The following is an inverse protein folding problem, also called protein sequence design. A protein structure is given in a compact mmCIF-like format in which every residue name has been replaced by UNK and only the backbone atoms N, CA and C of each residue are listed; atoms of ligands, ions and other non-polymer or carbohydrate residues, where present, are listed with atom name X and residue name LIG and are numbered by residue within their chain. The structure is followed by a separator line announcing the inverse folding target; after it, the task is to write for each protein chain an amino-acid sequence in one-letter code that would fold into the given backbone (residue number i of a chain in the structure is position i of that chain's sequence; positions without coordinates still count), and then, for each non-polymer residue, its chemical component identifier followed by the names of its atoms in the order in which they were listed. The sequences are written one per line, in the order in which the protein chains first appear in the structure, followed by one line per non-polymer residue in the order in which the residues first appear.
data_IF_123547327044
#
_entry.id   IF_123547327044
#
_cell.length_a   1.000
_cell.length_b   1.000
_cell.length_c   1.000
_cell.angle_alpha   90.00
_cell.angle_beta   90.00
_cell.angle_gamma   90.00
#
_symmetry.space_group_name_H-M   'P 1'
#
loop_
_entity.id
_entity.type
_entity.pdbx_description
1 polymer ?
#
# COMPACT_ATOMS: atom_id res chain seq x y z
N UNK A 1 -15.65 3.25 -6.09
CA UNK A 1 -16.62 2.72 -4.87
C UNK A 1 -17.56 3.86 -4.91
N UNK A 2 -18.73 3.59 -4.62
CA UNK A 2 -19.74 4.93 -4.20
C UNK A 2 -19.71 5.24 -3.21
N UNK A 3 -19.42 6.16 -2.58
CA UNK A 3 -19.59 7.01 -1.42
C UNK A 3 -21.08 7.19 -0.61
N UNK A 4 -21.70 6.33 -0.89
CA UNK A 4 -23.32 6.22 -0.38
C UNK A 4 -23.65 5.18 1.13
N UNK A 5 -23.74 5.97 2.18
CA UNK A 5 -23.49 5.07 3.30
C UNK A 5 -24.67 4.07 3.32
N UNK A 6 -26.13 4.27 2.54
CA UNK A 6 -27.22 3.67 2.23
C UNK A 6 -26.37 2.18 1.14
N UNK A 7 -25.55 2.22 0.60
CA UNK A 7 -24.80 1.18 -0.53
C UNK A 7 -24.03 0.41 0.16
N UNK A 8 -23.61 1.27 1.58
CA UNK A 8 -22.56 0.08 2.63
C UNK A 8 -22.74 -0.09 4.04
N UNK A 9 -22.57 -1.63 4.01
CA UNK A 9 -22.61 -1.78 5.44
C UNK A 9 -22.28 -1.59 6.61
N UNK A 10 -20.92 -1.03 6.08
CA UNK A 10 -19.91 -0.26 6.97
C UNK A 10 -19.47 1.39 6.64
N UNK A 11 -19.69 1.97 6.37
CA UNK A 11 -19.39 2.99 5.93
C UNK A 11 -17.99 3.57 6.16
N UNK A 12 -17.78 3.62 7.20
CA UNK A 12 -16.33 4.07 8.00
C UNK A 12 -16.40 5.47 7.46
N UNK A 13 -17.00 6.23 7.52
CA UNK A 13 -17.54 7.77 7.04
C UNK A 13 -16.20 8.97 7.36
N UNK A 14 -15.03 8.80 8.74
CA UNK A 14 -14.34 9.44 8.78
C UNK A 14 -13.01 9.03 8.04
N UNK A 15 -13.09 8.15 6.96
CA UNK A 15 -12.04 7.58 6.28
C UNK A 15 -12.78 8.38 4.73
N UNK A 16 -13.86 8.61 4.72
CA UNK A 16 -14.26 9.38 3.26
C UNK A 16 -14.12 10.92 3.31
N UNK A 17 -14.02 10.91 4.22
CA UNK A 17 -14.27 12.61 4.63
C UNK A 17 -12.59 12.89 4.90
N UNK A 18 -11.67 12.57 4.88
CA UNK A 18 -10.31 12.98 4.47
C UNK A 18 -10.00 12.25 3.41
N UNK A 19 -10.33 11.51 2.08
CA UNK A 19 -10.10 11.38 1.22
C UNK A 19 -10.30 13.18 0.01
N UNK A 20 -9.14 12.26 -0.53
CA UNK A 20 -8.84 13.57 -1.12
C UNK A 20 -6.94 13.52 -2.49
N UNK A 21 -7.23 14.53 -3.04
CA UNK A 21 -5.84 14.19 -4.01
C UNK A 21 -4.41 13.83 -3.20
N UNK A 22 -4.29 14.34 -2.17
CA UNK A 22 -3.03 14.26 -1.67
C UNK A 22 -2.82 13.56 -0.41
N UNK A 23 -3.73 12.23 -0.18
CA UNK A 23 -3.64 11.48 0.67
C UNK A 23 -3.04 10.28 0.42
N UNK A 24 -2.53 9.86 1.40
CA UNK A 24 -1.90 8.58 1.38
C UNK A 24 -2.47 7.94 2.86
N UNK A 25 -2.69 6.53 2.75
CA UNK A 25 -3.31 5.67 3.57
C UNK A 25 -1.84 4.42 3.99
N UNK A 26 -1.69 4.51 5.48
CA UNK A 26 -1.09 3.62 5.73
C UNK A 26 -2.00 2.18 6.10
N UNK A 27 -2.08 1.06 5.61
CA UNK A 27 -2.50 0.04 5.75
C UNK A 27 -1.73 -0.58 6.70
N UNK A 28 -2.50 -1.09 8.11
CA UNK A 28 -1.97 -2.50 8.87
C UNK A 28 -2.41 -3.55 9.66
N UNK A 29 -1.88 -4.49 9.74
CA UNK A 29 -2.42 -5.47 10.52
C UNK A 29 -1.94 -5.53 11.95
N UNK A 30 -3.73 -4.95 12.08
CA UNK A 30 -3.89 -5.20 14.01
C UNK A 30 -4.54 -5.97 14.71
N UNK A 31 -5.91 -7.22 14.19
CA UNK A 31 -6.01 -7.96 14.56
C UNK A 31 -5.50 -9.18 14.52
N UNK A 32 -4.22 -9.41 13.74
CA UNK A 32 -3.53 -10.82 13.67
C UNK A 32 -1.88 -10.62 13.56
N UNK A 33 -1.55 -11.65 14.14
CA UNK A 33 -0.11 -11.85 13.80
C UNK A 33 0.52 -11.25 12.60
N UNK A 34 1.14 -10.66 12.32
CA UNK A 34 2.15 -10.82 10.68
C UNK A 34 3.19 -11.83 10.80
N UNK A 35 3.00 -12.31 9.59
CA UNK A 35 4.25 -13.34 8.96
C UNK A 35 5.18 -12.93 8.20
N UNK A 36 6.46 -13.29 8.53
CA UNK A 36 7.47 -13.03 8.06
C UNK A 36 7.43 -13.07 5.96
N UNK A 37 8.03 -12.57 5.43
CA UNK A 37 8.34 -12.81 4.19
C UNK A 37 7.56 -11.27 3.20
N UNK A 38 7.29 -10.39 4.03
CA UNK A 38 6.91 -9.58 3.10
C UNK A 38 6.90 -8.13 4.16
N UNK A 39 6.01 -6.72 3.48
CA UNK A 39 6.28 -5.81 4.11
C UNK A 39 5.02 -5.87 5.00
N UNK A 40 5.00 -5.50 6.64
CA UNK A 40 4.80 -5.01 7.79
C UNK A 40 3.79 -3.63 7.27
N UNK A 41 3.99 -2.83 6.44
CA UNK A 41 2.86 -2.25 5.80
C UNK A 41 2.50 -1.72 4.67
N UNK A 42 1.43 -1.59 4.06
CA UNK A 42 1.15 -1.38 2.90
C UNK A 42 0.69 0.31 2.98
N UNK A 43 0.77 0.80 1.80
CA UNK A 43 0.68 2.07 1.50
C UNK A 43 -0.40 2.31 -0.30
N UNK A 44 -1.02 3.29 0.28
CA UNK A 44 -2.15 3.64 -0.90
C UNK A 44 -2.69 5.01 -1.38
N UNK A 45 -2.93 5.35 -2.48
CA UNK A 45 -3.41 6.56 -2.51
C UNK A 45 -4.93 6.67 -2.46
N UNK A 46 -5.72 5.49 -2.56
CA UNK A 46 -7.29 5.28 -2.52
C UNK A 46 -7.53 4.82 -1.32
N UNK A 47 -8.66 5.15 -0.51
CA UNK A 47 -9.76 4.69 0.34
C UNK A 47 -9.73 3.04 0.57
N UNK A 48 -8.82 2.01 1.50
CA UNK A 48 -8.66 1.01 0.84
C UNK A 48 -9.98 0.24 1.72
N UNK A 49 -10.08 -1.00 1.62
CA UNK A 49 -10.92 -1.84 1.37
C UNK A 49 -10.92 -2.40 3.05
N UNK A 50 -11.23 -2.72 4.02
CA UNK A 50 -11.26 -3.52 5.48
C UNK A 50 -10.12 -4.52 5.06
N UNK A 51 -10.35 -5.23 3.97
CA UNK A 51 -9.56 -6.51 3.64
C UNK A 51 -8.06 -6.27 3.17
N UNK A 52 -7.73 -4.89 2.52
CA UNK A 52 -7.03 -4.47 1.65
C UNK A 52 -5.29 -5.21 2.13
N UNK A 53 -5.13 -5.52 3.56
CA UNK A 53 -3.74 -5.80 3.86
C UNK A 53 -3.06 -7.33 3.29
N UNK A 54 -4.00 -8.48 3.53
CA UNK A 54 -3.68 -9.58 2.84
C UNK A 54 -5.10 -10.10 2.74
N UNK A 55 -6.30 -9.77 2.63
CA UNK A 55 -7.40 -10.49 2.51
C UNK A 55 -7.77 -11.13 3.91
N UNK A 56 -8.10 -9.94 5.16
CA UNK A 56 -8.37 -9.91 6.25
C UNK A 56 -8.24 -8.64 7.16
N UNK A 57 -9.44 -8.35 8.23
CA UNK A 57 -9.28 -7.07 8.34
C UNK A 57 -8.44 -6.19 8.94
N UNK A 58 -7.86 -4.84 8.57
CA UNK A 58 -6.90 -4.05 9.00
C UNK A 58 -7.50 -2.97 9.60
N UNK A 59 -6.24 -1.79 10.29
CA UNK A 59 -6.36 -0.69 10.32
C UNK A 59 -5.83 0.09 9.49
N UNK A 60 -6.30 1.33 8.94
CA UNK A 60 -6.02 2.21 8.22
C UNK A 60 -5.70 3.31 8.65
N UNK A 61 -4.43 4.30 8.41
CA UNK A 61 -4.03 5.35 9.03
C UNK A 61 -4.21 6.60 7.64
N UNK A 62 -4.82 7.63 7.87
CA UNK A 62 -4.43 8.35 6.71
C UNK A 62 -3.55 9.57 7.34
N UNK A 63 -2.68 9.98 5.99
CA UNK A 63 -1.55 10.64 6.29
C UNK A 63 -2.00 12.37 7.09
N UNK A 64 -3.42 12.89 6.50
CA UNK A 64 -3.63 13.59 6.90
C UNK A 64 -4.91 13.97 7.62
N UNK A 65 -5.88 14.23 7.96
CA UNK A 65 -7.01 14.03 8.90
C UNK A 65 -7.93 15.37 8.38
N UNK A 66 -7.35 15.81 7.15
CA UNK A 66 -8.80 16.34 6.49
C UNK A 66 -8.44 16.10 4.81
N UNK A 67 -9.37 16.40 3.90
CA UNK A 67 -9.08 15.92 2.19
C UNK A 67 -7.76 16.74 1.99
N UNK A 68 -7.88 18.56 2.50
CA UNK A 68 -5.97 18.64 2.56
C UNK A 68 -5.03 18.72 3.39
N UNK A 69 -4.54 19.31 2.57
CA UNK A 69 -2.58 19.18 3.62
C UNK A 69 -2.69 19.87 5.20
N UNK A 70 -4.12 20.62 5.64
CA UNK A 70 -3.71 21.84 6.52
C UNK A 70 -3.56 20.95 7.90
N UNK A 71 -3.95 19.78 8.36
CA UNK A 71 -4.31 19.00 9.23
C UNK A 71 -3.27 17.65 9.11
N UNK A 72 -1.90 17.52 9.30
CA UNK A 72 -0.80 16.20 9.37
C UNK A 72 -1.62 15.55 10.37
N UNK A 73 -2.26 14.50 10.07
CA UNK A 73 -2.35 13.09 11.26
C UNK A 73 -1.34 12.37 12.07
N UNK A 74 -0.40 13.73 12.55
CA UNK A 74 0.72 13.60 13.71
C UNK A 74 0.42 14.02 14.79
N UNK A 75 1.42 13.07 15.75
CA UNK A 75 1.94 13.86 16.88
C UNK A 75 1.75 15.54 17.18
N UNK A 76 1.73 16.31 17.30
CA UNK A 76 1.91 17.75 17.44
C UNK A 76 3.29 18.14 17.90
N UNK A 77 4.16 18.91 17.39
CA UNK A 77 5.53 19.13 17.75
C UNK A 77 6.46 17.75 17.42
N UNK A 78 6.09 17.00 16.54
CA UNK A 78 6.79 15.76 16.16
C UNK A 78 7.91 16.17 15.26
N UNK A 79 7.55 16.97 14.00
CA UNK A 79 8.02 17.38 13.00
C UNK A 79 8.73 18.76 13.49
N UNK A 80 8.43 19.24 13.77
CA UNK A 80 9.22 20.47 14.75
C UNK A 80 11.06 19.79 15.26
N UNK A 81 10.53 18.86 16.47
CA UNK A 81 11.77 18.20 16.62
C UNK A 81 12.45 17.25 15.87
N UNK A 82 11.74 16.61 14.78
CA UNK A 82 12.50 16.06 13.68
C UNK A 82 13.51 16.78 12.74
N UNK A 83 12.99 18.58 12.92
CA UNK A 83 13.32 19.08 11.76
C UNK A 83 14.77 20.15 12.48
N UNK A 84 14.73 20.32 13.91
CA UNK A 84 15.81 20.40 14.86
C UNK A 84 16.79 19.47 14.95
N UNK A 85 16.09 18.03 14.79
CA UNK A 85 17.34 17.04 15.17
C UNK A 85 18.26 16.91 13.46
N UNK A 86 17.52 17.39 12.45
CA UNK A 86 18.11 17.18 11.47
C UNK A 86 18.51 18.44 10.53
N UNK A 87 18.41 19.67 11.38
CA UNK A 87 18.79 20.62 11.13
C UNK A 87 18.06 21.65 9.28
N UNK A 88 16.86 20.89 9.43
CA UNK A 88 16.20 21.38 8.07
C UNK A 88 14.66 21.02 8.58
N UNK A 89 13.80 21.61 7.84
CA UNK A 89 12.37 21.47 7.80
C UNK A 89 12.44 20.15 7.09
N UNK A 90 10.98 19.03 8.24
CA UNK A 90 10.78 17.95 7.31
C UNK A 90 8.80 17.76 7.65
N UNK A 91 8.60 17.61 6.49
CA UNK A 91 7.15 17.19 5.39
C UNK A 91 6.53 16.16 6.31
N UNK A 92 5.76 16.03 6.47
CA UNK A 92 4.43 14.81 6.87
C UNK A 92 4.94 13.71 5.71
N UNK A 93 5.03 14.34 4.41
CA UNK A 93 5.29 13.15 3.81
C UNK A 93 6.90 12.32 3.63
N UNK A 94 7.89 13.57 4.31
CA UNK A 94 9.13 12.38 4.56
C UNK A 94 9.12 11.60 5.73
N UNK A 95 8.44 12.09 7.03
CA UNK A 95 7.61 10.81 7.90
C UNK A 95 7.04 10.07 6.98
N UNK A 96 6.38 9.55 6.52
CA UNK A 96 5.77 8.60 5.11
C UNK A 96 6.55 7.89 5.13
N UNK A 97 7.22 8.38 3.97
CA UNK A 97 8.47 8.01 3.44
C UNK A 97 9.60 7.36 4.48
N UNK A 98 9.66 7.92 5.30
CA UNK A 98 10.51 7.30 6.41
C UNK A 98 10.50 5.48 6.39
N UNK A 99 8.95 6.00 7.15
CA UNK A 99 8.14 4.50 7.61
C UNK A 99 8.08 4.04 6.33
N UNK A 100 7.50 4.22 5.47
CA UNK A 100 7.55 3.06 4.07
C UNK A 100 9.04 2.31 3.85
N UNK A 101 10.58 3.22 3.76
CA UNK A 101 11.65 2.56 3.65
C UNK A 101 11.84 1.58 4.96
N UNK A 102 11.83 1.82 5.99
CA UNK A 102 11.93 1.21 6.90
C UNK A 102 10.88 -0.20 7.32
N UNK A 103 9.25 -0.22 6.43
CA UNK A 103 8.34 -0.97 7.03
C UNK A 103 7.96 -2.39 5.90
N UNK A 104 8.09 -1.30 4.18
CA UNK A 104 7.67 -2.08 3.69
C UNK A 104 8.47 -2.96 2.89
N UNK A 105 9.15 -3.85 3.64
CA UNK A 105 10.17 -4.99 3.09
C UNK A 105 10.40 -6.11 4.23
N UNK A 106 10.44 -7.33 3.10
CA UNK A 106 10.75 -8.47 3.76
C UNK A 106 11.79 -8.27 5.28
N UNK A 107 12.73 -7.65 5.27
CA UNK A 107 13.94 -7.69 6.12
C UNK A 107 13.44 -6.89 7.25
N UNK A 108 12.10 -6.01 7.62
CA UNK A 108 11.49 -5.61 8.77
C UNK A 108 10.71 -6.84 9.81
N UNK A 109 10.06 -7.57 8.88
CA UNK A 109 9.17 -8.43 9.55
C UNK A 109 10.14 -9.83 9.30
N UNK A 110 11.11 -9.98 8.80
CA UNK A 110 12.18 -11.02 9.37
C UNK A 110 12.65 -10.87 10.98
N UNK A 111 13.17 -8.81 10.89
CA UNK A 111 13.78 -8.47 12.36
C UNK A 111 13.33 -8.89 12.92
N UNK A 112 12.06 -8.26 13.09
CA UNK A 112 10.75 -7.94 14.28
C UNK A 112 9.70 -9.06 14.20
N UNK A 113 10.56 -10.73 13.70
CA UNK A 113 9.38 -11.64 13.63
C UNK A 113 8.58 -11.65 14.95
N UNK A 114 9.54 -12.08 16.06
CA UNK A 114 8.85 -12.13 17.90
C UNK A 114 8.13 -10.82 18.22
N UNK A 115 8.40 -10.05 17.69
CA UNK A 115 7.38 -8.65 18.33
C UNK A 115 6.19 -8.34 17.60
N UNK A 116 6.19 -8.88 16.51
CA UNK A 116 4.90 -9.09 14.94
C UNK A 116 4.55 -10.15 15.45
N UNK A 117 4.25 -10.58 16.74
CA UNK A 117 3.39 -11.72 17.20
C UNK A 117 1.81 -10.72 18.07
N UNK A 118 2.59 -10.05 18.14
CA UNK A 118 1.67 -9.00 18.74
C UNK A 118 0.94 -7.63 18.38
N UNK A 119 -0.16 -7.60 17.85
CA UNK A 119 0.04 -6.62 16.60
C UNK A 119 0.15 -5.17 17.21
N UNK A 120 0.36 -4.65 16.12
CA UNK A 120 0.87 -3.10 16.35
C UNK A 120 2.54 -3.02 15.95
N UNK A 121 2.47 -2.42 14.95
CA UNK A 121 3.73 -1.67 14.29
C UNK A 121 4.18 -0.36 15.13
N UNK A 122 5.70 -1.10 15.09
CA UNK A 122 6.64 0.07 16.07
C UNK A 122 7.30 0.69 14.77
N UNK A 123 7.97 1.90 14.53
CA UNK A 123 9.22 2.10 13.53
C UNK A 123 9.62 2.48 14.52
N UNK A 124 11.52 1.84 14.38
CA UNK A 124 12.45 2.66 15.15
C UNK A 124 12.95 4.10 13.86
N UNK A 125 12.66 5.26 15.34
CA UNK A 125 13.50 6.59 14.39
C UNK A 125 14.52 7.23 14.38
N UNK A 126 15.32 6.83 13.67
CA UNK A 126 16.97 7.39 13.73
C UNK A 126 17.11 8.76 14.28
N UNK A 127 18.05 8.87 14.89
CA UNK A 127 18.53 10.78 15.15
C UNK A 127 19.53 10.87 14.15
N UNK A 128 19.98 9.78 13.17
CA UNK A 128 21.46 10.29 12.37
C UNK A 128 20.46 10.95 11.32
N UNK A 129 21.03 12.24 10.57
CA UNK A 129 20.33 12.97 9.29
C UNK A 129 20.63 12.15 7.98
N UNK A 130 21.76 11.48 8.26
CA UNK A 130 22.14 10.91 6.81
C UNK A 130 21.64 9.81 6.60
N UNK A 131 20.85 9.00 7.62
CA UNK A 131 20.61 7.96 7.34
C UNK A 131 19.02 8.21 6.89
N UNK A 132 18.65 9.40 8.29
CA UNK A 132 16.59 9.78 7.93
C UNK A 132 17.08 10.63 6.60
N UNK A 133 17.30 11.39 5.70
CA UNK A 133 18.13 11.57 4.45
C UNK A 133 17.63 9.98 3.53
N UNK A 134 19.01 9.40 3.91
CA UNK A 134 18.69 8.21 2.80
C UNK A 134 17.38 7.63 3.08
N UNK A 135 16.81 7.35 4.08
CA UNK A 135 15.33 6.73 4.35
C UNK A 135 14.57 7.22 3.65
N UNK A 136 14.30 8.30 3.38
CA UNK A 136 13.32 9.32 3.19
C UNK A 136 13.61 9.28 1.55
N UNK A 137 14.63 9.22 0.98
CA UNK A 137 14.65 9.07 -0.57
C UNK A 137 14.28 7.73 -1.29
N UNK A 138 14.52 6.50 -0.52
CA UNK A 138 13.99 4.95 -0.55
C UNK A 138 12.79 5.25 -0.38
N UNK A 139 12.47 5.52 0.81
CA UNK A 139 10.71 5.64 0.93
C UNK A 139 9.83 6.16 0.08
N UNK A 140 10.20 7.71 -0.20
CA UNK A 140 9.73 8.42 -1.73
C UNK A 140 9.74 7.79 -3.03
N UNK A 141 10.69 6.61 -3.10
CA UNK A 141 10.49 5.63 -4.37
C UNK A 141 9.37 4.15 -3.81
N UNK A 142 9.35 3.73 -2.76
CA UNK A 142 8.69 3.12 -2.25
C UNK A 142 7.32 3.88 -2.49
N UNK A 143 7.04 4.69 -2.21
CA UNK A 143 5.79 5.37 -1.87
C UNK A 143 5.21 5.37 -3.49
N UNK A 144 6.36 5.62 -4.18
CA UNK A 144 5.47 6.08 -6.15
C UNK A 144 5.38 4.42 -6.81
N UNK A 145 5.99 3.55 -6.11
CA UNK A 145 6.13 2.09 -6.45
C UNK A 145 4.58 2.35 -5.88
N UNK A 146 4.04 1.94 -4.56
CA UNK A 146 2.96 1.37 -4.05
C UNK A 146 1.33 2.00 -4.40
N UNK A 147 1.93 3.54 -5.02
CA UNK A 147 0.58 3.77 -5.38
C UNK A 147 0.60 4.18 -7.18
N UNK A 148 1.49 3.45 -7.77
CA UNK A 148 1.59 3.31 -9.33
C UNK A 148 2.02 4.44 -9.76
N UNK A 149 3.04 5.61 -9.63
CA UNK A 149 3.55 6.83 -9.60
C UNK A 149 2.56 7.99 -9.45
N UNK A 150 0.96 7.80 -8.76
CA UNK A 150 0.29 8.80 -8.57
C UNK A 150 0.77 9.49 -7.49
N UNK A 151 1.77 9.41 -6.58
CA UNK A 151 2.21 10.21 -5.21
C UNK A 151 3.72 9.71 -5.69
N UNK A 152 4.49 11.28 -4.69
CA UNK A 152 5.95 11.27 -5.01
C UNK A 152 6.84 11.20 -6.51
N UNK A 153 5.77 12.05 -6.89
CA UNK A 153 6.63 12.18 -8.43
C UNK A 153 7.39 12.80 -8.54
N UNK A 154 8.45 12.86 -8.87
CA UNK A 154 9.68 13.48 -9.14
C UNK A 154 10.59 12.76 -10.34
N UNK A 155 10.27 13.34 -11.60
CA UNK A 155 11.12 13.12 -12.57
C UNK A 155 12.70 12.69 -13.02
N UNK A 156 13.10 13.53 -12.45
CA UNK A 156 15.06 14.33 -12.01
C UNK A 156 15.10 12.67 -10.92
N UNK A 157 14.51 11.89 -9.82
CA UNK A 157 15.29 11.19 -9.49
C UNK A 157 14.18 9.63 -10.01
N UNK A 158 14.03 9.74 -11.08
CA UNK A 158 13.40 8.58 -11.65
C UNK A 158 11.63 8.08 -11.31
N UNK A 159 11.27 8.90 -11.33
CA UNK A 159 9.76 8.93 -10.92
C UNK A 159 8.95 9.66 -11.21
N UNK A 160 8.63 9.60 -12.74
CA UNK A 160 7.55 10.30 -13.53
C UNK A 160 6.10 9.87 -13.18
N UNK A 161 5.19 11.00 -13.08
CA UNK A 161 3.85 10.81 -12.76
C UNK A 161 3.33 9.84 -14.05
N UNK A 162 3.73 8.67 -14.13
CA UNK A 162 3.41 7.81 -14.77
C UNK A 162 3.75 6.60 -14.40
N UNK A 163 2.65 4.90 -15.00
CA UNK A 163 2.91 3.38 -14.33
C UNK A 163 4.26 3.03 -13.90
N UNK A 164 4.24 2.90 -12.90
CA UNK A 164 6.48 1.83 -13.14
C UNK A 164 6.43 1.25 -13.75
N UNK A 165 7.81 1.80 -14.78
CA UNK A 165 8.31 0.64 -15.58
C UNK A 165 9.58 0.26 -15.53
N UNK A 166 10.10 -0.83 -15.60
CA UNK A 166 11.45 -1.32 -15.74
C UNK A 166 12.63 -0.28 -16.87
N UNK A 167 13.55 0.13 -16.32
CA UNK A 167 13.99 0.92 -17.13
C UNK A 167 14.76 0.17 -18.48
N UNK A 168 15.55 -0.91 -17.65
CA UNK A 168 16.45 -2.23 -19.04
C UNK A 168 14.52 -2.54 -19.77
N UNK A 169 14.57 -2.00 -21.07
CA UNK A 169 13.71 -2.94 -21.74
C UNK A 169 13.76 -4.69 -22.12
N UNK A 170 15.08 -5.49 -21.62
CA UNK A 170 15.30 -6.56 -21.85
C UNK A 170 14.77 -7.68 -20.44
N UNK A 171 14.63 -6.53 -19.53
CA UNK A 171 13.82 -7.22 -18.25
C UNK A 171 12.87 -6.84 -17.98
N UNK A 172 11.93 -6.39 -18.87
CA UNK A 172 10.33 -5.93 -18.61
C UNK A 172 9.67 -7.30 -19.00
N UNK A 173 8.47 -7.72 -18.60
CA UNK A 173 7.85 -8.80 -18.44
C UNK A 173 7.76 -8.88 -19.76
N UNK A 174 7.57 -9.85 -21.31
CA UNK A 174 6.13 -9.79 -22.24
C UNK A 174 5.51 -10.82 -22.77
N UNK A 175 4.64 -10.64 -23.26
CA UNK A 175 3.68 -12.03 -23.50
C UNK A 175 4.62 -12.72 -24.71
N UNK A 176 4.76 -13.84 -24.46
CA UNK A 176 5.60 -14.53 -24.98
C UNK A 176 5.00 -15.55 -25.87
N UNK A 177 3.83 -16.30 -25.60
CA UNK A 177 2.22 -16.53 -25.87
C UNK A 177 0.97 -16.11 -25.43
N UNK A 178 0.35 -15.92 -26.31
CA UNK A 178 -1.16 -14.99 -25.99
C UNK A 178 -2.04 -15.86 -24.98
N UNK A 179 -2.36 -15.11 -24.07
CA UNK A 179 -3.59 -15.80 -23.28
C UNK A 179 -4.49 -15.63 -23.83
N UNK A 180 -5.29 -17.08 -24.05
CA UNK A 180 -6.20 -17.08 -24.74
C UNK A 180 -7.90 -16.17 -24.32
N UNK A 181 -8.41 -15.65 -25.70
CA UNK A 181 -9.55 -14.68 -25.06
C UNK A 181 -10.78 -15.79 -24.98
N UNK A 182 -10.47 -16.59 -25.93
CA UNK A 182 -11.71 -17.29 -25.78
C UNK A 182 -12.54 -17.70 -24.65
N UNK A 183 -13.67 -18.33 -24.53
CA UNK A 183 -14.30 -18.68 -23.70
C UNK A 183 -13.89 -20.47 -23.29
N UNK A 184 -13.43 -21.00 -23.71
CA UNK A 184 -12.83 -22.34 -24.00
C UNK A 184 -11.73 -22.49 -23.36
N UNK A 185 -10.59 -21.42 -23.67
CA UNK A 185 -9.66 -21.40 -23.52
C UNK A 185 -9.16 -20.20 -22.38
N UNK A 186 -10.11 -20.09 -21.44
CA UNK A 186 -10.10 -19.15 -19.93
C UNK A 186 -9.07 -20.42 -19.04
N UNK A 187 -8.08 -19.23 -18.66
CA UNK A 187 -7.53 -19.98 -17.71
C UNK A 187 -7.88 -20.59 -16.40
N UNK A 188 -7.55 -21.18 -16.03
CA UNK A 188 -7.96 -21.72 -14.71
C UNK A 188 -6.65 -21.95 -13.31
N UNK A 189 -5.56 -22.10 -14.49
CA UNK A 189 -4.17 -22.67 -13.64
C UNK A 189 -3.00 -21.61 -14.03
N UNK A 190 -2.32 -21.48 -12.76
CA UNK A 190 -1.19 -20.44 -12.73
C UNK A 190 0.29 -21.07 -12.18
N UNK A 191 0.95 -21.17 -13.18
CA UNK A 191 2.06 -21.87 -12.76
C UNK A 191 3.51 -21.32 -13.54
N UNK A 192 4.62 -21.91 -12.62
CA UNK A 192 6.24 -21.09 -12.91
C UNK A 192 6.58 -21.62 -12.77
N UNK A 193 7.85 -21.58 -13.97
CA UNK A 193 9.06 -22.14 -14.30
C UNK A 193 10.42 -21.27 -13.98
N UNK A 194 11.26 -21.64 -12.76
CA UNK A 194 12.50 -20.81 -11.98
C UNK A 194 13.03 -20.99 -13.01
N UNK A 195 13.69 -21.72 -14.16
CA UNK A 195 14.85 -21.67 -14.67
C UNK A 195 14.56 -20.83 -16.11
N UNK A 196 13.47 -20.92 -16.30
CA UNK A 196 13.00 -20.48 -17.64
C UNK A 196 13.09 -18.32 -17.42
N UNK A 197 12.07 -18.75 -16.24
CA UNK A 197 12.05 -17.30 -15.63
C UNK A 197 10.09 -16.99 -15.74
N UNK A 198 9.58 -17.95 -16.76
CA UNK A 198 8.51 -17.77 -17.04
C UNK A 198 7.18 -18.25 -16.33
N UNK A 199 6.17 -17.21 -16.21
CA UNK A 199 5.07 -17.15 -15.84
C UNK A 199 4.39 -17.63 -16.99
N UNK A 200 2.89 -19.35 -16.38
CA UNK A 200 2.11 -19.67 -17.17
C UNK A 200 1.10 -19.25 -16.58
N UNK A 201 -0.20 -18.75 -18.02
CA UNK A 201 -1.39 -18.58 -17.21
C UNK A 201 -2.49 -18.95 -18.14
N UNK A 202 -2.84 -20.70 -17.94
CA UNK A 202 -3.22 -21.41 -18.46
C UNK A 202 -1.98 -22.01 -19.70
N UNK A 203 -2.15 -21.78 -20.82
CA UNK A 203 -1.74 -22.41 -22.15
C UNK A 203 -0.91 -20.73 -22.45
N UNK A 204 -0.83 -19.29 -22.17
CA UNK A 204 -0.30 -18.27 -21.65
C UNK A 204 0.66 -18.42 -20.92
N UNK A 205 1.99 -17.39 -21.71
CA UNK A 205 2.95 -17.24 -21.08
C UNK A 205 3.56 -15.67 -21.19
N UNK A 206 3.98 -15.46 -20.72
CA UNK A 206 4.74 -14.08 -19.90
C UNK A 206 6.36 -14.60 -19.48
N UNK A 207 7.23 -13.72 -19.73
CA UNK A 207 8.42 -13.64 -19.12
C UNK A 207 9.46 -12.78 -19.80
N UNK A 208 10.65 -12.12 -19.13
CA UNK A 208 11.08 -12.83 -17.72
C UNK A 208 10.22 -12.34 -16.51
N UNK A 209 9.84 -13.63 -15.48
CA UNK A 209 9.15 -13.17 -14.44
C UNK A 209 10.67 -13.86 -13.07
N UNK A 210 11.06 -12.93 -12.62
CA UNK A 210 12.55 -13.39 -11.35
C UNK A 210 11.40 -13.98 -10.48
N UNK A 211 11.99 -15.11 -9.29
CA UNK A 211 11.59 -15.78 -8.64
C UNK A 211 11.20 -15.06 -7.50
N UNK A 212 11.84 -13.63 -7.19
CA UNK A 212 11.22 -12.86 -6.38
C UNK A 212 9.81 -12.29 -6.53
N UNK A 213 9.49 -12.14 -7.36
CA UNK A 213 8.26 -11.59 -8.09
C UNK A 213 7.25 -12.85 -7.84
N UNK A 214 7.74 -13.79 -8.35
CA UNK A 214 6.76 -15.20 -8.26
C UNK A 214 6.83 -15.12 -6.48
N UNK A 215 7.13 -15.30 -5.82
CA UNK A 215 7.37 -16.13 -4.32
C UNK A 215 6.92 -14.44 -3.43
N UNK A 216 6.74 -13.31 -3.77
CA UNK A 216 6.67 -12.04 -3.08
C UNK A 216 5.13 -12.18 -2.47
N UNK A 217 4.69 -11.69 -1.77
CA UNK A 217 4.01 -12.06 -0.57
C UNK A 217 3.52 -10.69 0.60
N UNK A 218 2.31 -11.07 0.88
CA UNK A 218 2.26 -9.75 2.37
C UNK A 218 1.48 -10.63 3.34
N UNK A 219 2.49 -10.89 4.33
CA UNK A 219 1.98 -11.89 5.63
C UNK A 219 1.37 -13.05 5.21
N UNK A 220 1.52 -13.70 4.12
CA UNK A 220 1.34 -15.11 3.72
C UNK A 220 0.48 -15.25 2.60
N UNK A 221 -0.06 -13.84 1.96
CA UNK A 221 -0.66 -14.12 1.07
C UNK A 221 0.43 -13.95 -0.26
N UNK A 222 0.09 -14.88 -1.25
CA UNK A 222 1.18 -14.61 -2.27
C UNK A 222 0.02 -13.56 -3.35
N UNK A 223 1.14 -12.66 -3.81
CA UNK A 223 -0.05 -11.28 -4.39
C UNK A 223 -0.58 -11.75 -5.94
N UNK A 224 0.39 -12.38 -6.96
CA UNK A 224 0.10 -13.25 -8.06
C UNK A 224 -0.81 -13.88 -8.00
N UNK A 225 -0.78 -15.18 -6.91
CA UNK A 225 -1.84 -16.02 -7.04
C UNK A 225 -3.32 -16.06 -6.60
N UNK A 226 -3.17 -14.31 -5.32
CA UNK A 226 -4.27 -13.90 -5.08
C UNK A 226 -4.94 -13.14 -6.32
N UNK A 227 -4.10 -12.70 -6.88
CA UNK A 227 -4.89 -11.78 -8.18
C UNK A 227 -5.84 -12.61 -9.06
N UNK A 228 -4.75 -13.85 -9.71
CA UNK A 228 -5.51 -14.54 -10.80
C UNK A 228 -6.34 -15.39 -9.97
N UNK A 229 -6.51 -15.63 -8.64
CA UNK A 229 -7.89 -16.65 -8.18
C UNK A 229 -9.32 -15.62 -8.19
N UNK A 230 -9.06 -14.23 -8.31
CA UNK A 230 -10.42 -13.86 -9.03
C UNK A 230 -10.69 -13.65 -10.53
N UNK A 231 -9.94 -14.13 -11.06
CA UNK A 231 -9.88 -13.43 -13.02
C UNK A 231 -9.95 -15.03 -12.97
N UNK A 232 -9.60 -16.38 -12.98
CA UNK A 232 -9.63 -17.48 -13.72
C UNK A 232 -11.14 -18.25 -13.55
N UNK A 233 -11.38 -19.39 -14.48
CA UNK A 233 -12.41 -19.70 -15.24
C UNK A 233 -13.38 -20.24 -13.96
N UNK A 234 -12.94 -21.31 -13.37
CA UNK A 234 -13.71 -21.66 -12.29
C UNK A 234 -13.41 -20.74 -11.40
N UNK A 235 -14.68 -20.65 -10.22
CA UNK A 235 -14.53 -20.12 -9.03
C UNK A 235 -13.92 -20.96 -8.08
N UNK A 236 -13.19 -20.91 -7.19
CA UNK A 236 -12.88 -20.92 -5.93
C UNK A 236 -14.48 -21.60 -5.23
N UNK A 237 -14.34 -22.77 -4.61
CA UNK A 237 -15.58 -23.30 -3.87
C UNK A 237 -15.57 -22.75 -2.72
N UNK A 238 -14.77 -22.43 -2.03
CA UNK A 238 -14.22 -22.10 -0.58
C UNK A 238 -14.68 -20.72 -0.47
N UNK A 239 -15.42 -20.28 -1.12
CA UNK A 239 -16.46 -18.60 -0.89
C UNK A 239 -18.02 -18.72 -0.07
N UNK A 240 -18.49 -19.61 0.45
CA UNK A 240 -19.63 -19.90 0.97
C UNK A 240 -20.33 -19.56 0.68
N UNK A 241 -21.95 -18.89 0.98
CA UNK A 241 -22.95 -18.99 -0.10
C UNK A 241 -23.17 -18.02 -0.47
N UNK A 242 -23.35 -17.83 -1.94
CA UNK A 242 -22.98 -16.69 -2.74
C UNK A 242 -25.06 -16.20 -3.63
N UNK A 243 -24.17 -14.84 -3.83
CA UNK A 243 -25.55 -14.41 -4.30
C UNK A 243 -25.37 -14.54 -6.00
N UNK A 244 -26.57 -14.46 -6.75
CA UNK A 244 -26.34 -14.71 -8.12
C UNK A 244 -25.61 -13.45 -8.76
N UNK A 245 -25.03 -12.44 -8.24
CA UNK A 245 -24.39 -11.22 -8.97
C UNK A 245 -23.29 -11.72 -8.91
N UNK A 246 -22.28 -12.95 -7.96
CA UNK A 246 -21.16 -12.99 -8.10
C UNK A 246 -21.32 -14.09 -9.33
N UNK A 247 -21.84 -14.61 -9.98
CA UNK A 247 -21.77 -15.20 -11.08
C UNK A 247 -21.59 -14.42 -12.49
N UNK A 248 -22.14 -13.01 -12.38
CA UNK A 248 -21.75 -12.22 -13.51
C UNK A 248 -20.25 -11.30 -13.69
N UNK A 249 -19.76 -12.70 -13.96
CA UNK A 249 -17.91 -12.32 -14.36
C UNK A 249 -17.84 -12.71 -15.48
N UNK A 250 -16.29 -12.33 -16.42
CA UNK A 250 -16.28 -12.27 -17.38
C UNK A 250 -16.18 -13.77 -18.49
N UNK A 251 -16.41 -13.92 -18.91
CA UNK A 251 -16.83 -15.50 -19.39
C UNK A 251 -15.66 -15.94 -20.26
N UNK A 252 -14.84 -14.95 -20.90
CA UNK A 252 -13.37 -14.90 -21.06
C UNK A 252 -12.28 -14.11 -20.61
N UNK A 253 -10.97 -14.50 -21.10
CA UNK A 253 -10.08 -13.24 -20.47
C UNK A 253 -9.65 -12.16 -21.61
N UNK A 254 -10.07 -11.11 -20.89
CA UNK A 254 -10.39 -9.88 -21.31
C UNK A 254 -8.87 -9.35 -21.83
N UNK A 255 -8.08 -8.78 -22.84
CA UNK A 255 -7.58 -7.81 -23.13
C UNK A 255 -6.62 -6.71 -22.13
N UNK A 256 -7.59 -6.42 -21.11
CA UNK A 256 -7.13 -5.57 -19.72
C UNK A 256 -6.97 -6.13 -18.63
N UNK A 257 -7.26 -7.80 -18.74
CA UNK A 257 -6.59 -8.69 -17.73
C UNK A 257 -4.59 -8.77 -17.61
N UNK A 258 -4.32 -8.87 -18.89
CA UNK A 258 -2.77 -8.83 -19.95
C UNK A 258 -2.71 -7.57 -19.06
N UNK A 259 -2.91 -6.59 -19.58
CA UNK A 259 -2.63 -5.07 -19.43
C UNK A 259 -1.86 -5.26 -18.10
N UNK A 260 -3.09 -5.47 -17.24
CA UNK A 260 -2.83 -5.25 -15.33
C UNK A 260 -2.06 -6.50 -14.71
N UNK A 261 -2.17 -7.42 -15.37
CA UNK A 261 -0.87 -8.35 -14.85
C UNK A 261 0.61 -7.76 -15.55
N UNK A 262 1.05 -7.25 -15.84
CA UNK A 262 1.92 -6.90 -16.92
C UNK A 262 2.33 -5.72 -15.92
N UNK A 263 1.58 -4.75 -16.13
CA UNK A 263 1.42 -3.68 -14.76
C UNK A 263 2.36 -4.06 -13.12
N UNK A 264 1.55 -4.72 -12.91
CA UNK A 264 2.01 -5.83 -11.86
C UNK A 264 2.76 -6.18 -11.63
N UNK A 265 3.30 -6.75 -12.78
CA UNK A 265 4.68 -7.65 -12.71
C UNK A 265 5.94 -6.93 -12.95
N UNK A 266 5.94 -5.56 -13.22
CA UNK A 266 6.73 -4.17 -13.22
C UNK A 266 6.74 -3.77 -12.16
N UNK A 267 5.42 -3.33 -11.66
CA UNK A 267 5.63 -2.95 -10.18
C UNK A 267 6.24 -3.81 -8.96
N UNK A 268 5.94 -5.26 -9.13
CA UNK A 268 6.67 -6.41 -8.09
C UNK A 268 7.69 -6.08 -8.40
N UNK A 269 8.35 -6.53 -9.85
CA UNK A 269 9.69 -6.64 -9.73
C UNK A 269 10.40 -5.29 -9.16
N UNK A 270 10.32 -4.05 -9.45
CA UNK A 270 11.05 -3.17 -9.01
C UNK A 270 10.63 -2.96 -7.46
N UNK A 271 9.47 -3.37 -6.93
CA UNK A 271 9.23 -3.85 -5.36
C UNK A 271 10.47 -4.18 -4.52
N UNK A 272 10.83 -5.47 -4.99
CA UNK A 272 11.93 -6.52 -4.95
C UNK A 272 13.05 -6.13 -5.17
N UNK A 273 13.42 -5.37 -6.37
CA UNK A 273 14.72 -4.71 -6.51
C UNK A 273 14.89 -3.60 -5.52
N UNK A 274 14.15 -3.01 -4.24
CA UNK A 274 14.40 -2.34 -3.53
C UNK A 274 14.57 -3.34 -2.17
N UNK A 275 13.88 -4.39 -2.23
CA UNK A 275 14.27 -4.89 -0.66
C UNK A 275 15.49 -4.60 -0.44
N UNK A 276 16.80 -4.70 -1.08
CA UNK A 276 17.86 -4.89 -0.47
C UNK A 276 18.58 -3.80 -0.26
N UNK A 277 18.27 -2.33 -0.17
CA UNK A 277 18.02 -1.13 -0.08
C UNK A 277 17.66 -0.36 1.21
N UNK A 278 16.56 -1.09 0.85
CA UNK A 278 15.36 -0.97 2.33
C UNK A 278 15.81 -2.05 3.54
N UNK A 279 16.35 -3.14 3.15
CA UNK A 279 16.87 -3.80 4.30
C UNK A 279 18.64 -3.15 4.89
N UNK A 280 19.53 -2.36 4.33
CA UNK A 280 20.53 -1.63 4.39
C UNK A 280 20.04 -0.29 5.47
N UNK A 281 18.85 0.33 4.97
CA UNK A 281 18.42 1.32 5.83
C UNK A 281 17.93 0.89 6.77
N UNK A 282 17.36 0.09 7.26
CA UNK A 282 17.53 -0.84 8.47
C UNK A 282 18.23 -0.93 9.40
N UNK A 283 19.02 -1.37 8.73
CA UNK A 283 20.45 -2.12 9.61
C UNK A 283 20.93 -0.86 10.37
N UNK A 284 20.79 0.33 9.07
CA UNK A 284 21.82 1.54 9.76
C UNK A 284 21.10 2.17 10.71
N UNK A 285 19.23 2.16 10.65
CA UNK A 285 18.49 2.81 11.69
C UNK A 285 19.02 2.10 12.87
N UNK A 286 19.30 0.50 12.70
CA UNK A 286 19.06 -0.46 14.07
C UNK A 286 20.52 -0.46 14.76
N UNK A 287 21.54 0.35 14.03
CA UNK A 287 23.03 0.45 14.52
C UNK A 287 23.62 1.63 14.81
N UNK A 288 22.87 2.57 14.53
CA UNK A 288 23.09 3.84 14.92
C UNK A 288 22.01 4.44 16.04
N UNK A 289 22.11 6.17 16.37
CA UNK A 289 21.62 6.51 17.21
C UNK A 289 20.12 6.94 16.74
N UNK A 290 18.94 6.76 17.98
CA UNK A 290 17.52 6.12 17.54
C UNK A 290 17.45 7.74 18.68
N UNK A 291 15.99 8.33 18.24
CA UNK A 291 14.79 9.10 19.18
C UNK A 291 14.21 7.92 19.76
N UNK A 292 14.37 8.23 21.17
CA UNK A 292 13.89 7.71 22.64
C UNK A 292 12.50 8.37 22.57
N UNK A 293 12.11 7.40 23.47
CA UNK A 293 10.18 8.20 24.06
C UNK A 293 10.79 9.31 24.75
N UNK A 294 12.00 8.97 26.03
CA UNK A 294 12.17 10.02 26.91
C UNK A 294 12.52 11.23 25.79
N UNK A 295 13.39 11.01 24.88
CA UNK A 295 13.47 12.36 23.85
C UNK A 295 12.63 13.30 23.75
N UNK A 296 11.06 12.17 22.95
CA UNK A 296 9.94 12.28 22.51
C UNK A 296 9.07 13.27 23.90
N UNK A 297 9.26 12.48 25.09
CA UNK A 297 8.20 13.07 26.46
C UNK A 297 8.82 14.16 26.96
N UNK A 298 10.20 14.67 26.87
CA UNK A 298 10.76 15.76 27.46
C UNK A 298 10.59 16.75 26.05
N UNK A 299 10.47 16.61 24.95
CA UNK A 299 10.51 17.89 23.87
C UNK A 299 8.47 17.75 23.85
N UNK A 300 7.67 17.25 25.01
CA UNK A 300 6.22 17.26 24.90
C UNK A 300 5.59 17.03 23.70
N UNK A 301 6.30 16.12 22.38
CA UNK A 301 4.99 14.83 21.84
C UNK A 301 4.67 14.26 22.33
N UNK A 302 4.96 13.39 23.41
CA UNK A 302 4.35 12.52 24.44
C UNK A 302 4.00 12.78 25.50
N UNK A 303 2.96 12.16 26.19
CA UNK A 303 1.73 11.69 25.75
C UNK A 303 0.98 12.65 24.66
N UNK A 304 0.65 11.92 23.15
CA UNK A 304 -0.29 12.79 21.95
C UNK A 304 -1.28 12.97 23.08
N UNK A 305 -1.89 14.36 22.68
CA UNK A 305 -2.99 14.68 23.35
C UNK A 305 -4.60 13.80 22.69
N UNK A 306 -5.46 13.72 23.67
CA UNK A 306 -6.38 13.39 23.08
C UNK A 306 -7.18 13.89 21.97
N UNK A 307 -7.11 15.00 22.01
CA UNK A 307 -7.99 15.42 20.92
C UNK A 307 -7.18 15.26 18.99
N UNK A 308 -6.25 14.71 19.42
CA UNK A 308 -4.93 14.30 18.16
C UNK A 308 -5.30 12.84 17.86
N UNK A 309 -6.05 11.51 18.62
CA UNK A 309 -6.11 10.51 18.50
C UNK A 309 -7.40 10.25 17.55
N UNK A 310 -7.88 10.84 17.56
CA UNK A 310 -9.53 10.72 16.72
C UNK A 310 -9.25 11.55 15.17
N UNK A 311 -9.53 11.28 14.04
CA UNK A 311 -10.27 11.81 12.88
C UNK A 311 -11.07 13.33 13.40
N UNK A 312 -11.23 14.25 12.86
CA UNK A 312 -12.07 15.29 12.96
C UNK A 312 -13.50 14.90 13.12
N UNK A 313 -14.52 15.33 13.50
CA UNK A 313 -15.76 14.97 13.28
C UNK A 313 -16.53 16.43 12.38
N UNK A 314 -16.71 16.67 11.51
CA UNK A 314 -17.42 17.82 10.89
C UNK A 314 -18.20 18.32 12.20
N UNK A 315 -18.57 19.59 12.24
CA UNK A 315 -19.65 19.97 12.88
C UNK A 315 -20.87 19.63 12.38
N UNK A 316 -22.17 19.47 12.54
CA UNK A 316 -23.56 19.07 12.26
C UNK A 316 -23.95 20.46 11.96
N UNK A 317 -24.20 20.63 10.80
CA UNK A 317 -24.47 21.96 10.77
C UNK A 317 -26.30 21.23 10.12
N UNK A 318 -26.54 22.16 11.22
CA UNK A 318 -28.09 22.10 11.34
C UNK A 318 -28.90 22.84 10.38
N UNK A 319 -28.61 22.24 8.84
CA UNK A 319 -29.34 22.93 7.95
C UNK A 319 -31.27 22.29 7.88
N UNK A 320 -31.95 22.87 8.57
CA UNK A 320 -33.23 22.47 8.15
C UNK A 320 -33.36 22.58 6.79
N UNK A 321 -34.24 21.63 5.92
CA UNK A 321 -34.58 21.59 4.97
C UNK A 321 -35.28 23.21 4.35
N UNK A 322 -35.30 23.70 3.78
CA UNK A 322 -35.68 24.42 2.74
C UNK A 322 -36.68 23.79 2.10
N UNK A 323 -37.99 24.36 1.80
CA UNK A 323 -38.68 23.40 0.83
C UNK A 323 -38.83 24.35 -0.41
N UNK A 324 -37.89 23.89 -1.21
CA UNK A 324 -37.30 24.25 -2.71
C UNK A 324 -39.36 23.82 -3.58
N UNK A 325 -39.67 24.30 -3.23
CA UNK A 325 -40.98 24.18 -4.56
C UNK A 325 -40.40 24.34 -5.43
N UNK A 326 -41.35 22.51 -6.41
CA UNK A 326 -40.68 22.78 -7.58
C UNK A 326 -41.42 23.74 -8.56
N UNK A 327 -41.28 24.24 -9.62
CA UNK A 327 -42.16 25.34 -10.16
C UNK A 327 -43.19 24.75 -11.43
N UNK A 328 -44.48 24.48 -11.16
CA UNK A 328 -45.06 23.99 -11.68
C UNK A 328 -44.81 24.37 -13.22
N UNK A 329 -45.64 22.75 -14.21
CA UNK A 329 -46.21 22.65 -15.61
C UNK A 329 -46.29 24.22 -16.37
#
# INVERSE_FOLDING_TARGET
MFPDDRLLSTPRTDLWRVRGSHQLYITEQHAHPIKPGGPALSFTAHTPDIDHYNGRGGRVLPLYASSGRERPNLAPGLLDLLGECFGAPVEPEDLMAYVAATTAHRAFTARFAEDLRTPGIRVPLTADPEVWSTAVSVGRRVLWLHTRGEHMVDSSAGRPASPPRIAHEAARPKVLVAIPDSPEGMPDELSYDPVTQVLSVGTGRIGPVSPAVWDYQVSGMHVLRKWFGYRRATRPKTRGEQSALDDLRPISWPAAYTTDLLELLEALTLVTEMEPEQAQVLDRVMAGPRISVATLTAAGVLPVPPERRTLPKTPRTSASPAEDLLPGI
#
